data_IF_114445874554
#
_entry.id   IF_114445874554
#
_cell.length_a   1.000
_cell.length_b   1.000
_cell.length_c   1.000
_cell.angle_alpha   90.00
_cell.angle_beta   90.00
_cell.angle_gamma   90.00
#
_symmetry.space_group_name_H-M   'P 1'
#
loop_
_entity.id
_entity.type
_entity.pdbx_description
1 polymer ?
#
# COMPACT_ATOMS: atom_id res chain seq x y z
N UNK A 1 -16.50 -16.01 34.22
CA UNK A 1 -16.75 -14.72 33.19
C UNK A 1 -16.12 -15.13 31.36
N UNK A 2 -17.17 -14.40 30.56
CA UNK A 2 -16.45 -14.66 29.15
C UNK A 2 -15.37 -13.56 28.94
N UNK A 3 -14.42 -13.86 28.70
CA UNK A 3 -13.17 -13.20 28.42
C UNK A 3 -13.36 -13.00 26.76
N UNK A 4 -13.48 -11.90 26.68
CA UNK A 4 -13.85 -10.90 25.22
C UNK A 4 -12.49 -10.43 24.72
N UNK A 5 -12.12 -11.07 23.58
CA UNK A 5 -10.84 -10.23 23.12
C UNK A 5 -11.38 -9.69 21.67
N UNK A 6 -10.48 -8.29 21.29
CA UNK A 6 -10.88 -7.61 20.51
C UNK A 6 -9.84 -7.91 19.86
N UNK A 7 -9.52 -8.20 18.67
CA UNK A 7 -8.21 -7.89 17.36
C UNK A 7 -9.02 -7.57 16.33
N UNK A 8 -7.69 -7.32 15.88
CA UNK A 8 -7.66 -6.91 13.87
C UNK A 8 -7.34 -8.02 13.19
N UNK A 9 -7.92 -8.31 12.41
CA UNK A 9 -7.40 -8.73 11.27
C UNK A 9 -8.29 -8.87 9.76
N UNK A 10 -7.53 -9.32 8.66
CA UNK A 10 -8.05 -9.38 7.30
C UNK A 10 -9.11 -10.11 6.81
N UNK A 11 -10.57 -10.38 6.30
CA UNK A 11 -11.06 -11.41 5.35
C UNK A 11 -10.75 -11.31 4.25
N UNK A 12 -9.70 -12.96 4.34
CA UNK A 12 -8.92 -13.01 3.22
C UNK A 12 -9.44 -13.80 1.57
N UNK A 13 -10.84 -14.07 2.61
CA UNK A 13 -11.51 -14.84 1.76
C UNK A 13 -13.30 -15.04 2.17
N UNK A 14 -14.09 -15.24 1.95
CA UNK A 14 -15.84 -15.68 2.65
C UNK A 14 -15.42 -16.68 3.71
N UNK A 15 -14.31 -17.72 3.92
CA UNK A 15 -14.61 -18.36 5.12
C UNK A 15 -13.05 -18.21 5.98
N UNK A 16 -12.06 -17.11 5.82
CA UNK A 16 -10.94 -17.51 6.32
C UNK A 16 -10.37 -15.84 6.35
N UNK A 17 -10.37 -15.45 7.81
CA UNK A 17 -10.64 -13.90 8.85
C UNK A 17 -8.55 -14.38 9.29
N UNK A 18 -7.64 -13.50 8.76
CA UNK A 18 -6.47 -13.54 9.10
C UNK A 18 -6.14 -12.64 10.11
N UNK A 19 -5.79 -12.95 11.43
CA UNK A 19 -5.04 -12.18 12.44
C UNK A 19 -4.35 -11.50 12.14
N UNK A 20 -4.26 -10.42 12.68
CA UNK A 20 -2.91 -9.20 12.22
C UNK A 20 -1.84 -9.41 13.77
N UNK A 21 -2.50 -10.11 14.89
CA UNK A 21 -1.68 -10.62 16.04
C UNK A 21 -2.19 -11.52 16.47
N UNK A 22 -1.44 -12.75 17.15
CA UNK A 22 -2.08 -14.07 17.66
C UNK A 22 -3.05 -13.72 19.32
N UNK A 23 -4.00 -14.26 19.41
CA UNK A 23 -5.01 -13.98 20.90
C UNK A 23 -4.39 -14.96 21.50
N UNK A 24 -4.50 -15.02 23.16
CA UNK A 24 -4.10 -15.21 24.25
C UNK A 24 -5.03 -16.52 24.08
N UNK A 25 -5.76 -17.37 23.60
CA UNK A 25 -6.65 -18.73 23.48
C UNK A 25 -6.19 -19.52 23.91
N UNK A 26 -6.22 -20.70 24.47
CA UNK A 26 -5.92 -21.95 24.07
C UNK A 26 -6.77 -22.56 23.15
N UNK A 27 -5.67 -23.51 22.21
CA UNK A 27 -6.51 -23.74 20.67
C UNK A 27 -8.07 -24.47 21.13
N UNK A 28 -8.75 -24.27 20.63
CA UNK A 28 -10.36 -24.61 20.62
C UNK A 28 -11.37 -24.09 19.59
N UNK A 29 -12.49 -24.52 19.95
CA UNK A 29 -13.75 -24.30 19.31
C UNK A 29 -13.92 -22.63 19.74
N UNK A 30 -14.16 -21.66 18.91
CA UNK A 30 -14.08 -19.89 19.28
C UNK A 30 -15.28 -19.60 18.60
N UNK A 31 -16.03 -18.77 19.65
CA UNK A 31 -17.23 -17.79 18.57
C UNK A 31 -16.86 -16.49 17.99
N UNK A 32 -16.84 -16.29 16.80
CA UNK A 32 -16.13 -15.33 16.25
C UNK A 32 -17.01 -13.99 16.05
N UNK A 33 -17.30 -13.18 16.47
CA UNK A 33 -17.82 -11.66 15.80
C UNK A 33 -17.43 -10.81 14.98
N UNK A 34 -17.71 -11.01 13.64
CA UNK A 34 -17.03 -10.28 12.44
C UNK A 34 -17.82 -8.58 12.37
N UNK A 35 -17.44 -7.81 12.63
CA UNK A 35 -18.04 -6.23 12.02
C UNK A 35 -16.70 -5.66 10.71
N UNK A 36 -17.57 -5.21 9.76
CA UNK A 36 -17.11 -4.66 8.58
C UNK A 36 -16.25 -3.56 9.14
N UNK A 37 -14.94 -3.20 9.16
CA UNK A 37 -14.36 -1.66 9.69
C UNK A 37 -14.51 -1.11 8.17
N UNK A 38 -14.75 0.21 8.49
CA UNK A 38 -14.21 1.18 6.96
C UNK A 38 -13.33 0.80 6.95
N UNK A 39 -13.07 1.26 5.51
CA UNK A 39 -11.81 1.13 4.79
C UNK A 39 -10.94 2.32 5.42
N UNK A 40 -9.98 1.76 6.08
CA UNK A 40 -9.37 2.87 6.06
C UNK A 40 -8.96 3.46 4.65
N UNK A 41 -9.21 4.51 4.27
CA UNK A 41 -8.10 5.06 3.67
C UNK A 41 -6.91 5.66 3.63
N UNK A 42 -6.40 4.76 3.37
CA UNK A 42 -4.37 4.79 4.33
C UNK A 42 -3.88 4.22 2.85
N UNK A 43 -3.89 5.10 1.85
CA UNK A 43 -2.98 5.68 1.03
C UNK A 43 -2.82 7.40 0.18
N UNK A 44 -1.82 7.85 0.59
CA UNK A 44 -2.31 9.32 0.18
C UNK A 44 -2.56 8.77 -1.34
N UNK A 45 -3.44 9.56 -2.04
CA UNK A 45 -3.32 9.80 -3.15
C UNK A 45 -2.00 10.00 -3.94
N UNK A 46 -2.10 8.93 -5.35
CA UNK A 46 -0.92 8.84 -5.95
C UNK A 46 -0.42 9.96 -5.83
N UNK A 47 -0.90 11.09 -6.34
CA UNK A 47 -0.41 12.35 -7.07
C UNK A 47 0.28 13.04 -5.73
N UNK A 48 -0.27 12.91 -4.54
CA UNK A 48 0.30 13.58 -2.91
C UNK A 48 1.51 12.25 -2.85
N UNK A 49 2.05 11.17 -2.99
CA UNK A 49 2.96 10.72 -2.67
C UNK A 49 3.97 11.01 -3.78
N UNK A 50 3.64 11.25 -4.83
CA UNK A 50 4.62 11.78 -6.00
C UNK A 50 5.19 13.26 -5.87
N UNK A 51 4.43 13.96 -5.23
CA UNK A 51 4.52 15.28 -4.96
C UNK A 51 5.54 15.27 -3.81
N UNK A 52 5.30 14.09 -2.70
CA UNK A 52 6.14 14.34 -1.78
C UNK A 52 7.41 13.47 -2.07
N UNK A 53 7.62 12.38 -2.79
CA UNK A 53 9.21 11.98 -3.50
C UNK A 53 9.66 13.13 -4.16
N UNK A 54 9.00 13.95 -4.92
CA UNK A 54 9.85 15.21 -5.62
C UNK A 54 10.38 16.19 -4.81
N UNK A 55 9.52 16.40 -3.82
CA UNK A 55 10.32 17.72 -2.37
C UNK A 55 11.68 16.46 -1.99
N UNK A 56 11.43 15.29 -1.80
CA UNK A 56 12.46 14.85 -1.23
C UNK A 56 14.15 14.43 -1.59
N UNK A 57 13.44 14.34 -3.38
CA UNK A 57 14.73 14.17 -4.39
C UNK A 57 15.40 15.74 -4.53
N UNK A 58 14.41 16.44 -4.53
CA UNK A 58 14.79 18.36 -4.69
C UNK A 58 15.84 18.47 -2.77
N UNK A 59 15.27 18.24 -2.01
CA UNK A 59 16.14 18.45 -0.44
C UNK A 59 17.64 17.90 -0.78
N UNK A 60 17.31 16.13 -1.63
CA UNK A 60 18.67 15.39 -1.52
C UNK A 60 19.93 16.08 -2.40
N UNK A 61 19.05 16.85 -3.13
CA UNK A 61 20.27 17.98 -4.44
C UNK A 61 19.97 16.91 -5.07
N UNK A 62 19.76 15.90 -5.50
CA UNK A 62 18.99 15.45 -6.60
C UNK A 62 18.73 16.40 -8.12
N UNK A 63 19.72 16.00 -9.32
CA UNK A 63 19.49 16.60 -10.19
C UNK A 63 18.46 16.32 -11.52
N UNK A 64 17.38 16.53 -11.33
CA UNK A 64 15.96 15.79 -12.42
C UNK A 64 16.92 16.18 -13.74
N UNK A 65 16.43 15.40 -14.67
CA UNK A 65 16.62 15.36 -16.39
C UNK A 65 16.05 16.82 -16.95
N UNK A 66 16.85 17.18 -17.70
CA UNK A 66 16.01 18.50 -18.19
C UNK A 66 15.10 18.18 -19.38
N UNK A 67 13.95 19.03 -19.55
CA UNK A 67 12.94 18.21 -20.60
C UNK A 67 13.48 17.74 -21.77
N UNK A 68 14.78 18.67 -22.45
CA UNK A 68 15.39 18.18 -23.72
C UNK A 68 16.03 17.11 -23.40
N UNK A 69 16.66 16.73 -22.40
CA UNK A 69 17.06 15.12 -22.44
C UNK A 69 16.10 13.89 -22.46
N UNK A 70 14.59 14.59 -21.29
CA UNK A 70 13.65 13.62 -21.65
C UNK A 70 12.91 13.49 -22.96
N UNK A 71 12.59 14.28 -23.90
CA UNK A 71 12.33 14.93 -25.23
C UNK A 71 13.05 13.65 -25.93
N UNK A 72 15.21 13.95 -25.93
CA UNK A 72 15.30 13.38 -26.66
C UNK A 72 15.52 11.67 -26.13
N UNK A 73 15.51 11.37 -25.21
CA UNK A 73 15.23 9.81 -24.95
C UNK A 73 13.92 9.44 -25.61
N UNK A 74 12.69 10.22 -25.07
CA UNK A 74 11.18 9.59 -25.76
C UNK A 74 11.46 9.24 -27.03
N UNK A 75 12.01 10.14 -27.59
CA UNK A 75 12.42 10.40 -29.23
C UNK A 75 12.95 8.53 -29.63
N UNK A 76 14.11 8.36 -29.44
CA UNK A 76 15.06 7.64 -29.38
C UNK A 76 14.55 6.42 -28.73
N UNK A 77 13.51 6.12 -27.93
CA UNK A 77 13.01 5.01 -27.63
C UNK A 77 11.62 4.77 -28.92
N UNK A 78 10.83 5.55 -29.19
CA UNK A 78 10.07 5.76 -30.31
C UNK A 78 10.78 5.35 -31.66
N UNK A 79 11.90 5.57 -31.42
CA UNK A 79 12.51 5.34 -32.99
C UNK A 79 13.13 3.75 -33.50
N UNK A 80 13.27 3.18 -32.15
CA UNK A 80 13.74 2.02 -32.02
C UNK A 80 12.98 0.94 -32.19
N UNK A 81 11.15 1.23 -32.16
CA UNK A 81 10.11 0.70 -32.17
C UNK A 81 9.84 0.33 -33.70
N UNK A 82 10.78 1.36 -34.69
CA UNK A 82 9.78 1.20 -35.88
C UNK A 82 11.50 0.35 -36.97
N UNK A 83 12.25 0.09 -35.89
CA UNK A 83 13.79 -0.57 -36.83
C UNK A 83 13.40 -2.05 -36.52
#
# INVERSE_FOLDING_TARGET
MLEHYTVTGTLSNERTVVLDQPVPLPTGRVRVTVVILPATQSEMPFLVKLEAIHQALCASGYRSRTRKQVDAQIQAERESWKA
#
